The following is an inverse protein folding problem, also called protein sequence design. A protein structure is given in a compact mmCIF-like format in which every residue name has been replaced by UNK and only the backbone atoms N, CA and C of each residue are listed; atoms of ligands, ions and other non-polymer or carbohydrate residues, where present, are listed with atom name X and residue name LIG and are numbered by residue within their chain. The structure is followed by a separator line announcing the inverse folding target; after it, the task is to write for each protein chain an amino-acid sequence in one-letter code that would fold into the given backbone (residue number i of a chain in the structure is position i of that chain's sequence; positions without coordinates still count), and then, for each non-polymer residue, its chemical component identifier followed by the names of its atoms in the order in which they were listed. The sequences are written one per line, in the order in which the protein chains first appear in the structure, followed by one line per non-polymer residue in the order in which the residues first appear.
data_IF_654466717798
#
_entry.id   IF_654466717798
#
_cell.length_a   1.000
_cell.length_b   1.000
_cell.length_c   1.000
_cell.angle_alpha   90.00
_cell.angle_beta   90.00
_cell.angle_gamma   90.00
#
_symmetry.space_group_name_H-M   'P 1'
#
loop_
_entity.id
_entity.type
_entity.pdbx_description
1 polymer ?
#
# COMPACT_ATOMS: atom_id res chain seq x y z
N UNK A 1 39.94 42.76 7.96
CA UNK A 1 38.97 41.83 8.25
C UNK A 1 38.12 40.95 7.34
N UNK A 2 38.57 39.42 7.30
CA UNK A 2 38.01 38.52 6.29
C UNK A 2 36.76 37.63 6.97
N UNK A 3 35.53 37.76 6.72
CA UNK A 3 35.09 36.76 6.53
C UNK A 3 34.87 35.46 6.77
N UNK A 4 34.56 34.44 7.43
CA UNK A 4 34.57 33.05 7.07
C UNK A 4 33.63 32.55 6.65
N UNK A 5 33.58 32.31 5.41
CA UNK A 5 31.92 31.84 5.02
C UNK A 5 31.46 30.56 5.64
N UNK A 6 30.37 30.48 5.91
CA UNK A 6 29.46 29.12 6.42
C UNK A 6 28.96 28.10 5.73
N UNK A 7 30.41 26.39 6.01
CA UNK A 7 30.10 25.95 5.43
C UNK A 7 28.53 24.93 5.15
N UNK A 8 28.10 24.87 4.15
CA UNK A 8 26.69 24.45 3.53
C UNK A 8 26.15 22.66 4.62
N UNK A 9 24.73 23.28 4.27
CA UNK A 9 24.20 21.56 5.05
C UNK A 9 24.89 20.46 3.49
N UNK A 10 25.33 20.50 2.29
CA UNK A 10 25.16 19.66 1.19
C UNK A 10 27.27 19.14 1.59
N UNK A 11 27.61 20.16 1.77
CA UNK A 11 29.03 19.84 2.55
C UNK A 11 29.52 18.78 3.25
N UNK A 12 28.84 18.84 4.27
CA UNK A 12 28.80 18.22 5.52
C UNK A 12 28.31 16.26 5.55
N UNK A 13 26.87 16.47 4.54
CA UNK A 13 26.51 15.51 3.71
C UNK A 13 27.65 14.64 2.92
N UNK A 14 28.60 15.15 2.42
CA UNK A 14 29.36 14.69 1.34
C UNK A 14 30.36 14.77 2.38
N UNK A 15 31.10 15.02 3.31
CA UNK A 15 32.15 14.54 3.87
C UNK A 15 31.90 13.08 4.93
N UNK A 16 30.65 12.96 5.65
CA UNK A 16 29.81 11.62 6.09
C UNK A 16 30.38 10.47 5.10
N UNK A 17 29.41 10.55 3.97
CA UNK A 17 29.78 9.29 2.81
C UNK A 17 30.98 9.35 2.74
N UNK A 18 32.21 10.29 2.90
CA UNK A 18 33.63 9.86 2.68
C UNK A 18 34.45 9.05 3.31
N UNK A 19 34.10 9.19 4.86
CA UNK A 19 34.38 8.94 5.67
C UNK A 19 34.07 7.70 5.79
N UNK A 20 33.34 6.83 5.41
CA UNK A 20 32.78 5.64 5.45
C UNK A 20 32.89 5.02 4.36
N UNK A 21 33.78 5.10 3.52
CA UNK A 21 34.68 4.77 2.58
C UNK A 21 36.03 4.43 2.45
N UNK A 22 36.60 4.85 3.37
CA UNK A 22 37.67 4.90 3.94
C UNK A 22 37.70 4.02 4.88
N UNK A 23 36.86 3.64 5.63
CA UNK A 23 37.03 2.41 6.81
C UNK A 23 36.98 1.22 6.43
N UNK A 24 37.11 0.66 5.00
CA UNK A 24 37.07 -0.73 4.75
C UNK A 24 38.31 -1.16 3.73
N UNK A 25 39.48 -0.54 3.94
CA UNK A 25 40.64 -1.53 3.31
C UNK A 25 42.17 -1.79 4.59
N UNK A 26 41.49 -2.79 4.97
CA UNK A 26 42.80 -4.04 5.55
C UNK A 26 42.80 -5.37 5.23
N UNK A 27 44.03 -5.89 4.34
CA UNK A 27 44.20 -7.52 3.99
C UNK A 27 43.39 -8.03 3.55
N UNK A 28 43.50 -9.50 2.70
CA UNK A 28 44.60 -9.72 2.12
C UNK A 28 44.18 -10.89 0.91
N UNK A 29 44.83 -9.87 -0.54
CA UNK A 29 45.36 -11.12 -1.26
C UNK A 29 45.13 -12.80 -1.37
N UNK A 30 45.29 -12.84 -3.64
CA UNK A 30 44.73 -13.81 -3.71
C UNK A 30 45.98 -14.64 -4.38
N UNK A 31 45.64 -15.99 -5.25
CA UNK A 31 45.76 -15.78 -6.86
C UNK A 31 44.47 -16.06 -7.22
N UNK A 32 44.23 -16.52 -8.69
CA UNK A 32 44.52 -16.42 -9.92
C UNK A 32 43.77 -16.10 -11.11
N UNK A 33 44.70 -16.43 -12.39
CA UNK A 33 44.37 -16.35 -14.16
C UNK A 33 42.99 -17.32 -14.08
N UNK A 34 42.11 -16.68 -15.08
CA UNK A 34 42.85 -16.67 -16.99
C UNK A 34 41.61 -15.77 -17.51
N UNK A 35 42.66 -15.52 -18.98
CA UNK A 35 41.71 -14.44 -19.86
C UNK A 35 40.41 -15.73 -20.35
N UNK A 36 39.74 -14.89 -21.54
CA UNK A 36 40.20 -14.24 -23.03
C UNK A 36 38.87 -13.56 -23.46
N UNK A 37 38.95 -11.77 -24.19
CA UNK A 37 38.61 -11.57 -24.57
C UNK A 37 37.43 -11.48 -25.30
N UNK A 38 36.60 -10.25 -26.14
CA UNK A 38 35.36 -10.00 -26.06
C UNK A 38 36.14 -9.64 -28.30
N UNK A 39 34.99 -9.32 -29.28
CA UNK A 39 33.59 -9.22 -29.16
C UNK A 39 32.47 -10.01 -30.31
N UNK A 40 31.40 -9.93 -30.50
CA UNK A 40 30.86 -9.70 -31.67
C UNK A 40 30.07 -8.93 -31.85
N UNK A 41 28.84 -8.34 -32.56
CA UNK A 41 27.51 -7.85 -33.06
C UNK A 41 27.46 -7.09 -34.78
N UNK A 42 27.04 -7.25 -35.71
CA UNK A 42 25.41 -6.97 -35.22
C UNK A 42 24.58 -7.77 -37.01
N UNK A 43 23.58 -8.22 -36.21
CA UNK A 43 22.28 -8.51 -37.66
C UNK A 43 21.23 -7.83 -37.36
N UNK A 44 20.71 -6.84 -37.98
CA UNK A 44 19.49 -5.89 -38.54
C UNK A 44 18.84 -6.97 -39.46
N UNK A 45 17.44 -6.86 -39.51
CA UNK A 45 16.51 -7.40 -40.38
C UNK A 45 14.96 -6.76 -40.23
N UNK A 46 14.47 -5.82 -40.29
CA UNK A 46 12.68 -6.31 -41.20
C UNK A 46 11.74 -6.31 -40.17
N UNK A 47 10.48 -5.48 -39.86
CA UNK A 47 9.37 -5.64 -39.50
C UNK A 47 9.38 -5.74 -41.12
N UNK A 48 7.78 -6.22 -41.45
CA UNK A 48 6.65 -5.76 -41.01
C UNK A 48 5.57 -6.78 -40.64
N UNK A 49 4.29 -6.61 -39.99
CA UNK A 49 3.49 -6.09 -40.97
C UNK A 49 1.71 -5.83 -40.19
N UNK A 50 1.21 -4.97 -40.43
CA UNK A 50 0.00 -4.32 -39.65
C UNK A 50 -1.22 -4.99 -40.06
N UNK A 51 -1.47 -5.68 -38.84
CA UNK A 51 -3.03 -5.42 -38.78
C UNK A 51 -3.75 -4.80 -37.82
N UNK A 52 -5.12 -4.74 -37.82
CA UNK A 52 -5.94 -3.52 -37.61
C UNK A 52 -6.43 -3.80 -36.00
N UNK A 53 -6.20 -2.39 -35.62
CA UNK A 53 -6.57 -2.68 -33.93
C UNK A 53 -8.26 -2.57 -34.14
N UNK A 54 -9.15 -3.34 -33.51
CA UNK A 54 -10.67 -3.41 -33.56
C UNK A 54 -11.00 -2.38 -32.57
N UNK A 55 -12.15 -1.75 -33.65
CA UNK A 55 -12.56 -0.36 -33.13
C UNK A 55 -12.67 -0.02 -31.48
N UNK A 56 -12.65 0.96 -30.92
CA UNK A 56 -12.78 1.69 -29.58
C UNK A 56 -14.53 1.76 -29.58
N UNK A 57 -14.77 0.43 -28.99
CA UNK A 57 -16.77 0.63 -28.51
C UNK A 57 -16.73 2.07 -27.74
N UNK A 58 -17.57 2.84 -28.43
CA UNK A 58 -17.95 4.08 -27.83
C UNK A 58 -18.93 3.75 -26.56
N UNK A 59 -18.06 3.95 -24.99
CA UNK A 59 -19.10 3.89 -23.89
C UNK A 59 -19.95 5.30 -24.07
N UNK A 60 -20.92 4.64 -24.30
CA UNK A 60 -21.94 5.89 -24.04
C UNK A 60 -22.68 6.71 -22.97
N UNK A 61 -22.30 7.73 -22.67
CA UNK A 61 -22.29 8.89 -21.34
C UNK A 61 -23.73 8.50 -20.75
N UNK A 62 -23.47 7.54 -19.45
CA UNK A 62 -24.62 7.64 -18.60
C UNK A 62 -24.36 9.04 -17.64
N UNK A 63 -25.43 9.36 -17.50
CA UNK A 63 -25.24 10.77 -16.95
C UNK A 63 -24.51 10.75 -15.63
N UNK A 64 -23.56 11.60 -15.18
CA UNK A 64 -22.88 11.38 -13.99
C UNK A 64 -23.92 11.29 -12.68
N UNK A 65 -23.66 10.04 -12.21
CA UNK A 65 -23.38 9.97 -10.83
C UNK A 65 -22.39 10.63 -10.54
N UNK A 66 -22.28 11.33 -9.36
CA UNK A 66 -21.64 12.61 -8.64
C UNK A 66 -19.91 11.56 -8.56
N UNK A 67 -19.02 12.47 -9.53
CA UNK A 67 -18.06 11.47 -10.09
C UNK A 67 -17.14 11.63 -8.59
N UNK A 68 -17.46 10.98 -7.44
CA UNK A 68 -16.47 10.48 -6.32
C UNK A 68 -15.01 10.78 -6.73
N UNK A 69 -14.18 11.57 -6.53
CA UNK A 69 -12.43 11.87 -6.62
C UNK A 69 -11.95 10.54 -6.10
N UNK A 70 -11.31 9.67 -6.68
CA UNK A 70 -10.32 8.49 -6.11
C UNK A 70 -8.74 8.95 -6.26
N UNK A 71 -8.51 8.38 -4.80
CA UNK A 71 -6.80 9.03 -5.02
C UNK A 71 -6.45 7.27 -4.49
N UNK A 72 -5.51 6.74 -5.80
CA UNK A 72 -4.72 5.76 -5.48
C UNK A 72 -3.79 5.13 -4.00
N UNK A 73 -4.40 4.97 -3.72
CA UNK A 73 -3.59 4.26 -2.05
C UNK A 73 -2.88 3.14 -2.34
N UNK A 74 -1.48 2.94 -1.09
CA UNK A 74 -0.88 2.04 -1.32
C UNK A 74 -0.93 0.77 -0.04
N UNK A 75 -1.44 -0.66 0.20
CA UNK A 75 -1.66 -0.83 1.10
C UNK A 75 -0.66 -2.22 1.47
N UNK A 76 0.23 -2.08 2.27
CA UNK A 76 1.05 -4.08 2.32
C UNK A 76 0.45 -4.80 3.32
N UNK A 77 -0.07 -5.86 2.56
CA UNK A 77 -0.96 -7.20 3.19
C UNK A 77 -0.13 -8.04 3.67
N UNK A 78 -0.21 -8.99 4.39
CA UNK A 78 -0.18 -10.45 4.07
C UNK A 78 -1.47 -11.33 3.40
N UNK A 79 -0.96 -12.40 2.98
CA UNK A 79 -2.04 -13.50 2.53
C UNK A 79 -3.03 -13.44 3.54
N UNK A 80 -2.59 -13.44 4.55
CA UNK A 80 -3.86 -14.31 5.78
C UNK A 80 -5.18 -12.63 5.72
N UNK A 81 -4.19 -11.72 5.97
CA UNK A 81 -4.94 -10.02 6.18
C UNK A 81 -5.57 -9.86 4.93
N UNK A 82 -5.49 -9.95 3.88
CA UNK A 82 -5.95 -9.63 2.88
C UNK A 82 -6.89 -10.73 2.47
N UNK A 83 -7.44 -11.95 2.77
CA UNK A 83 -8.29 -13.12 2.98
C UNK A 83 -9.22 -12.18 3.81
N UNK A 84 -8.56 -12.41 5.17
CA UNK A 84 -9.46 -11.59 5.98
C UNK A 84 -10.52 -10.86 5.57
N UNK A 85 -10.04 -9.86 5.12
CA UNK A 85 -10.41 -8.41 4.40
C UNK A 85 -11.04 -8.72 3.24
N UNK A 86 -10.74 -9.84 1.94
CA UNK A 86 -12.10 -10.17 1.39
C UNK A 86 -13.19 -10.95 2.06
N UNK A 87 -13.43 -11.54 3.07
CA UNK A 87 -13.98 -12.50 4.53
C UNK A 87 -14.98 -11.69 4.75
N UNK A 88 -14.57 -10.42 5.23
CA UNK A 88 -15.06 -9.61 5.76
C UNK A 88 -15.94 -8.60 5.14
N UNK A 89 -15.71 -8.18 3.76
CA UNK A 89 -16.20 -7.80 2.97
C UNK A 89 -17.52 -8.12 2.55
N UNK A 90 -17.41 -10.03 2.81
CA UNK A 90 -18.49 -10.57 2.36
C UNK A 90 -19.24 -10.21 3.23
N UNK A 91 -19.12 -10.72 4.18
CA UNK A 91 -19.97 -10.55 5.87
C UNK A 91 -20.64 -9.22 5.73
N UNK A 92 -19.88 -8.09 5.82
CA UNK A 92 -20.92 -7.20 6.20
C UNK A 92 -22.01 -6.81 4.79
N UNK A 93 -21.71 -7.36 3.28
CA UNK A 93 -22.22 -7.34 2.59
C UNK A 93 -23.81 -7.71 3.13
N UNK A 94 -23.76 -9.27 3.29
CA UNK A 94 -24.55 -10.07 3.91
C UNK A 94 -25.56 -9.62 4.89
N UNK A 95 -24.57 -9.30 5.76
CA UNK A 95 -25.29 -8.25 7.31
C UNK A 95 -26.29 -6.73 6.90
N UNK A 96 -26.29 -6.35 5.29
CA UNK A 96 -26.70 -5.29 5.11
C UNK A 96 -26.28 -3.98 4.51
N UNK A 97 -24.58 -4.51 4.70
CA UNK A 97 -23.95 -3.08 4.10
C UNK A 97 -23.88 -2.62 2.82
N UNK A 98 -23.99 -1.65 2.09
CA UNK A 98 -23.76 -0.69 0.84
C UNK A 98 -22.44 -0.77 0.40
N UNK A 99 -21.65 -0.82 0.32
CA UNK A 99 -20.22 -1.16 -0.21
C UNK A 99 -20.17 -2.28 -1.21
N UNK A 100 -21.26 -1.61 -2.69
CA UNK A 100 -21.16 -2.86 -3.88
C UNK A 100 -19.96 -3.23 -4.06
N UNK A 101 -18.30 -2.51 -3.76
CA UNK A 101 -17.15 -2.96 -4.32
C UNK A 101 -16.55 -3.04 -3.09
N UNK A 102 -15.20 -3.92 -3.29
CA UNK A 102 -14.60 -3.71 -2.16
C UNK A 102 -13.46 -2.67 -1.96
N UNK A 103 -13.70 -1.92 -3.13
CA UNK A 103 -12.32 -0.74 -2.87
C UNK A 103 -13.56 0.32 -1.93
N UNK A 104 -14.99 1.01 -2.21
CA UNK A 104 -15.81 1.37 -1.67
C UNK A 104 -16.05 0.86 0.28
N UNK A 105 -15.61 -0.58 0.28
CA UNK A 105 -15.48 -1.34 1.68
C UNK A 105 -14.25 -0.73 2.12
N UNK A 106 -12.90 -0.91 1.22
CA UNK A 106 -12.10 0.15 1.83
C UNK A 106 -12.00 1.08 2.57
N UNK A 107 -12.53 2.20 1.37
CA UNK A 107 -13.02 3.50 1.94
C UNK A 107 -13.56 3.79 3.23
N UNK A 108 -14.89 2.98 2.94
CA UNK A 108 -15.66 3.02 4.28
C UNK A 108 -15.06 2.83 5.74
N UNK A 109 -14.09 1.39 5.68
CA UNK A 109 -13.19 0.89 6.99
C UNK A 109 -12.24 2.19 7.24
N UNK A 110 -11.42 2.86 6.08
CA UNK A 110 -11.06 3.63 6.44
C UNK A 110 -11.47 4.96 7.87
N UNK A 111 -12.61 5.28 6.88
CA UNK A 111 -13.45 6.45 7.62
C UNK A 111 -14.06 6.08 8.90
N UNK A 112 -14.56 4.77 9.37
CA UNK A 112 -14.87 4.20 10.11
C UNK A 112 -13.41 3.75 11.28
N UNK A 113 -12.26 3.75 10.86
CA UNK A 113 -11.36 3.99 11.68
C UNK A 113 -10.74 5.22 12.47
N UNK A 114 -10.76 6.17 11.03
CA UNK A 114 -10.39 7.76 11.40
C UNK A 114 -11.63 9.07 11.98
N UNK A 115 -12.56 8.21 12.34
CA UNK A 115 -13.66 8.50 12.85
C UNK A 115 -13.97 8.67 14.59
N UNK A 116 -12.75 7.43 15.01
CA UNK A 116 -12.43 7.09 16.28
C UNK A 116 -11.61 8.17 16.93
N UNK A 117 -11.60 8.29 18.12
CA UNK A 117 -10.74 9.06 18.75
C UNK A 117 -8.99 9.06 18.32
N UNK A 118 -8.29 9.64 18.59
CA UNK A 118 -6.54 8.74 19.02
C UNK A 118 -6.38 7.72 19.86
N UNK A 119 -7.20 8.21 21.45
CA UNK A 119 -7.03 6.93 22.66
C UNK A 119 -7.65 5.78 22.02
N UNK A 120 -8.92 5.62 21.79
CA UNK A 120 -9.50 5.00 20.85
C UNK A 120 -8.84 3.75 19.66
N UNK A 121 -7.92 4.85 19.01
CA UNK A 121 -7.06 3.82 17.88
C UNK A 121 -6.00 3.26 18.81
N UNK A 122 -5.35 4.19 19.75
CA UNK A 122 -3.88 3.13 20.53
C UNK A 122 -4.60 2.57 21.10
N UNK A 123 -5.78 2.37 22.13
CA UNK A 123 -5.93 1.16 22.40
C UNK A 123 -6.42 -0.38 21.78
N UNK A 124 -7.02 -0.26 20.50
CA UNK A 124 -7.94 -0.94 19.84
C UNK A 124 -6.56 -1.43 18.96
N UNK A 125 -5.21 -0.99 19.06
CA UNK A 125 -4.12 -1.20 18.49
C UNK A 125 -3.16 -1.99 19.10
N UNK A 126 -3.24 -2.06 20.36
CA UNK A 126 -2.71 -3.23 21.27
C UNK A 126 -3.36 -4.50 21.67
N UNK A 127 -4.54 -4.66 21.25
CA UNK A 127 -5.12 -5.60 21.13
C UNK A 127 -5.10 -6.50 20.41
N UNK A 128 -4.21 -5.85 18.93
CA UNK A 128 -3.69 -6.99 17.89
C UNK A 128 -2.59 -7.87 18.37
N UNK A 129 -2.79 -9.54 18.00
CA UNK A 129 -1.81 -10.29 18.11
C UNK A 129 -1.09 -9.70 16.20
N UNK A 130 0.46 -9.61 16.48
CA UNK A 130 1.38 -10.18 15.68
C UNK A 130 1.49 -11.12 14.55
N UNK A 131 0.98 -10.76 13.46
CA UNK A 131 0.34 -12.34 12.23
C UNK A 131 2.01 -12.94 12.10
N UNK A 132 1.50 -14.54 12.25
CA UNK A 132 3.00 -15.14 11.59
C UNK A 132 3.20 -15.11 10.92
N UNK A 133 2.58 -14.80 9.28
CA UNK A 133 3.02 -14.47 8.49
C UNK A 133 4.02 -13.33 8.27
N UNK A 134 5.19 -14.00 7.59
CA UNK A 134 6.52 -13.05 7.84
C UNK A 134 6.60 -12.59 6.51
N UNK A 135 5.77 -12.19 5.41
CA UNK A 135 5.78 -11.89 3.68
C UNK A 135 4.43 -11.68 3.74
N UNK A 136 4.45 -10.21 3.32
CA UNK A 136 3.15 -9.84 2.97
C UNK A 136 3.69 -8.83 1.22
N UNK A 137 2.82 -8.59 0.68
CA UNK A 137 2.69 -7.79 -0.64
C UNK A 137 2.12 -6.28 -0.41
N UNK A 138 2.57 -5.15 -1.73
CA UNK A 138 1.84 -4.27 -1.33
C UNK A 138 0.65 -4.64 -2.59
N UNK A 139 -0.31 -3.51 -2.16
CA UNK A 139 -1.74 -3.91 -2.84
C UNK A 139 -2.13 -2.03 -3.35
N UNK A 140 -2.56 -2.25 -4.20
CA UNK A 140 -3.08 -0.75 -4.94
C UNK A 140 -4.58 -0.50 -4.72
N UNK A 141 -5.12 0.33 -4.35
CA UNK A 141 -6.62 0.63 -4.27
C UNK A 141 -7.47 1.72 -4.97
N UNK A 142 -8.07 2.19 -5.40
CA UNK A 142 -8.98 3.47 -5.93
C UNK A 142 -9.56 3.44 -5.15
N UNK A 143 -9.50 4.64 -3.68
CA UNK A 143 -10.43 4.77 -2.73
C UNK A 143 -11.22 6.06 -2.54
N UNK A 144 -11.82 6.48 -2.41
CA UNK A 144 -12.45 7.87 -2.05
C UNK A 144 -11.27 8.99 -1.90
N UNK A 145 -10.84 10.04 -2.13
CA UNK A 145 -10.02 11.08 -2.22
C UNK A 145 -10.38 11.56 -0.64
N UNK A 146 -11.76 11.79 -0.33
CA UNK A 146 -11.98 12.17 1.10
C UNK A 146 -11.31 10.82 2.41
N UNK A 147 -11.55 9.28 2.29
CA UNK A 147 -10.97 8.87 3.07
C UNK A 147 -9.39 8.89 3.18
N UNK A 148 -8.70 9.31 2.28
CA UNK A 148 -7.78 9.52 2.24
C UNK A 148 -6.84 10.89 3.23
N UNK A 149 -7.80 11.63 2.86
CA UNK A 149 -7.96 12.75 3.63
C UNK A 149 -8.13 13.12 4.96
N UNK A 150 -9.25 12.19 5.74
CA UNK A 150 -9.69 11.47 6.84
C UNK A 150 -8.44 10.61 7.76
N UNK A 151 -7.54 9.85 6.61
CA UNK A 151 -6.78 8.63 7.12
C UNK A 151 -5.36 9.53 7.10
N UNK A 152 -5.35 11.19 6.47
CA UNK A 152 -3.91 11.71 6.62
C UNK A 152 -4.11 12.94 8.81
N UNK A 153 -5.18 13.30 8.77
CA UNK A 153 -5.85 14.41 9.50
C UNK A 153 -5.55 13.14 10.54
N UNK A 154 -6.29 11.66 10.80
CA UNK A 154 -6.06 10.90 11.79
C UNK A 154 -4.60 10.35 12.19
N UNK A 155 -3.87 9.85 10.99
CA UNK A 155 -2.00 9.85 11.18
C UNK A 155 -1.49 10.87 12.34
N UNK A 156 -1.84 12.51 11.69
CA UNK A 156 -1.20 13.44 12.57
C UNK A 156 -1.90 13.50 14.02
N UNK A 157 -3.31 12.98 14.26
CA UNK A 157 -3.90 13.19 15.67
C UNK A 157 -3.46 12.17 16.41
N UNK A 158 -2.98 10.98 16.06
CA UNK A 158 -2.25 9.99 16.63
C UNK A 158 -0.54 10.62 16.98
N UNK A 159 -0.09 11.13 16.55
CA UNK A 159 0.73 11.84 16.89
C UNK A 159 0.86 12.34 18.46
N UNK A 160 -0.45 13.13 19.03
CA UNK A 160 -0.44 13.34 20.22
C UNK A 160 -0.83 12.51 21.04
N UNK A 161 -1.04 11.11 20.94
CA UNK A 161 -0.73 10.22 22.02
C UNK A 161 0.39 9.43 21.32
N UNK A 162 1.64 9.48 20.92
CA UNK A 162 2.75 8.94 20.85
C UNK A 162 2.58 7.91 19.80
N UNK A 163 1.97 7.50 19.20
CA UNK A 163 1.62 6.99 17.76
C UNK A 163 2.32 7.61 16.50
N UNK A 164 3.15 6.82 15.41
CA UNK A 164 3.89 7.30 14.42
C UNK A 164 3.48 6.35 12.98
N UNK A 165 2.49 5.54 12.73
CA UNK A 165 1.79 4.66 11.56
C UNK A 165 2.62 5.69 10.21
N UNK A 166 3.10 4.60 9.54
CA UNK A 166 2.67 5.10 8.01
C UNK A 166 1.27 5.17 7.74
N UNK A 167 0.88 5.34 6.43
CA UNK A 167 -0.53 5.25 5.51
C UNK A 167 -0.46 3.82 5.41
N UNK A 168 -0.01 2.97 5.39
CA UNK A 168 0.08 1.53 4.64
C UNK A 168 0.05 0.68 6.02
N UNK A 169 0.36 1.06 7.47
CA UNK A 169 -0.07 0.34 8.54
C UNK A 169 -1.17 0.43 9.02
N UNK A 170 -1.49 1.88 9.25
CA UNK A 170 -2.49 2.21 9.66
C UNK A 170 -3.61 1.64 8.92
N UNK A 171 -3.87 1.81 7.69
CA UNK A 171 -5.12 1.25 6.39
C UNK A 171 -4.63 -0.31 7.05
N UNK A 172 -3.67 -0.82 7.37
CA UNK A 172 -3.66 -2.71 7.40
C UNK A 172 -4.58 -2.47 9.16
N UNK A 173 -4.25 -1.53 9.97
CA UNK A 173 -5.15 -1.37 11.09
C UNK A 173 -6.23 -1.62 10.54
N UNK A 174 -6.61 -0.57 10.29
CA UNK A 174 -8.38 -0.73 10.01
C UNK A 174 -8.41 -1.37 9.12
N UNK A 175 -8.22 -2.36 8.60
CA UNK A 175 -8.78 -3.39 7.78
C UNK A 175 -9.26 -4.59 8.42
N UNK A 176 -7.73 -4.49 9.75
CA UNK A 176 -7.72 -6.16 10.12
C UNK A 176 -9.31 -5.72 11.31
N UNK A 177 -9.00 -4.23 11.46
CA UNK A 177 -10.30 -4.06 12.63
C UNK A 177 -11.75 -4.14 12.19
N UNK A 178 -11.68 -3.63 11.44
CA UNK A 178 -13.20 -4.18 10.34
C UNK A 178 -13.26 -5.50 10.20
N UNK A 179 -12.27 -6.16 9.79
CA UNK A 179 -12.26 -8.06 9.80
C UNK A 179 -12.65 -8.42 10.90
N UNK A 180 -12.73 -8.50 12.27
CA UNK A 180 -12.67 -8.55 13.65
C UNK A 180 -14.13 -8.06 13.92
N UNK A 181 -14.22 -6.66 13.63
CA UNK A 181 -15.65 -6.19 14.01
C UNK A 181 -16.73 -6.87 13.26
N UNK A 182 -16.58 -7.10 12.03
CA UNK A 182 -17.27 -7.71 10.81
C UNK A 182 -17.68 -9.90 11.48
N UNK A 183 -16.53 -10.28 11.86
CA UNK A 183 -16.64 -11.70 12.51
C UNK A 183 -17.07 -11.47 13.68
N UNK A 184 -17.55 -10.85 14.39
CA UNK A 184 -17.54 -10.60 15.62
C UNK A 184 -19.44 -10.31 15.43
N UNK A 185 -19.85 -9.52 14.57
CA UNK A 185 -20.99 -9.41 13.67
C UNK A 185 -22.11 -11.38 12.96
N UNK A 186 -20.96 -11.77 12.88
CA UNK A 186 -20.97 -12.52 11.78
C UNK A 186 -21.10 -13.88 12.99
N UNK A 187 -21.43 -13.99 14.10
CA UNK A 187 -21.13 -14.96 14.88
C UNK A 187 -19.77 -15.55 15.61
N UNK A 188 -18.54 -14.99 15.13
CA UNK A 188 -17.66 -15.74 15.36
C UNK A 188 -16.65 -15.74 14.12
N UNK A 189 -17.59 -16.50 13.48
CA UNK A 189 -17.23 -16.60 11.86
C UNK A 189 -17.12 -15.94 10.79
N UNK A 190 -16.49 -16.26 9.73
CA UNK A 190 -16.32 -15.38 8.17
C UNK A 190 -16.65 -16.17 7.31
N UNK A 191 -17.42 -15.83 6.25
CA UNK A 191 -17.53 -17.14 5.04
C UNK A 191 -16.16 -16.89 4.22
N UNK A 192 -16.23 -17.98 3.89
CA UNK A 192 -14.94 -18.55 2.91
C UNK A 192 -15.01 -17.68 1.48
N UNK A 193 -13.72 -16.70 1.34
CA UNK A 193 -13.97 -15.80 -0.13
C UNK A 193 -13.32 -16.80 -0.67
N UNK A 194 -13.76 -16.10 -2.24
CA UNK A 194 -13.49 -16.80 -3.76
C UNK A 194 -11.96 -16.47 -3.82
N UNK A 195 -11.52 -16.92 -4.84
CA UNK A 195 -9.77 -16.61 -4.62
C UNK A 195 -9.94 -14.98 -5.97
N UNK A 196 -10.90 -14.76 -6.31
CA UNK A 196 -10.96 -13.66 -6.89
C UNK A 196 -12.67 -13.11 -6.34
N UNK A 197 -12.83 -12.20 -6.11
CA UNK A 197 -13.72 -11.19 -5.55
C UNK A 197 -14.22 -11.04 -7.07
N UNK A 198 -15.83 -10.70 -6.75
CA UNK A 198 -17.03 -10.35 -8.17
C UNK A 198 -16.55 -8.83 -8.19
N UNK A 199 -16.56 -8.11 -9.46
CA UNK A 199 -15.84 -6.74 -9.41
C UNK A 199 -17.10 -5.69 -8.98
N UNK A 200 -18.51 -6.19 -8.89
CA UNK A 200 -19.82 -5.78 -7.86
C UNK A 200 -20.28 -6.64 -7.22
N UNK A 201 -20.91 -6.34 -5.93
CA UNK A 201 -22.03 -7.31 -5.38
C UNK A 201 -23.22 -7.16 -6.09
N UNK A 202 -24.65 -7.62 -5.61
CA UNK A 202 -25.58 -7.46 -6.15
C UNK A 202 -26.83 -8.02 -4.91
N UNK A 203 -27.49 -8.01 -4.24
CA UNK A 203 -29.00 -8.09 -3.75
C UNK A 203 -29.67 -8.62 -4.19
#
# INVERSE_FOLDING_TARGET
MAGKARTSLRDRNKEAITTEAEAEQVATTPPTATAQAAPVSPVETAAPEKLEAPAKATKQNKPPLEATEVTRLGIYLTPEQFTGAKAAYLADWINGGEANTFTRWIGEVIGTHAHRSPQERLERSMLRGRSTERTGSSRSFNVPSEAVEQLRAAIVADQSVGRWPSDSAWCAEAIDLATEDAKAKNGGTLPTPPARLPNRLTR
#
